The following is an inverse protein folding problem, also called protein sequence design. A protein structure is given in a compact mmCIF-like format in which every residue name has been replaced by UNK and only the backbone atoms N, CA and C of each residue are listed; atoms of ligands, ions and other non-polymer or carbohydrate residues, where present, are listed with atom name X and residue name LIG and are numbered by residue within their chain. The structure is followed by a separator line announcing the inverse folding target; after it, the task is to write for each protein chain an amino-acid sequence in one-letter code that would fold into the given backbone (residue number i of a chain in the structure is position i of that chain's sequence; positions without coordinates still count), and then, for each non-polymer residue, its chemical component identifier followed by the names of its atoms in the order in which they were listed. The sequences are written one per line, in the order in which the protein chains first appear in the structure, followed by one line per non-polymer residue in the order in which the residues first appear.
data_IF_266060363983
#
_entry.id   IF_266060363983
#
_cell.length_a   1.000
_cell.length_b   1.000
_cell.length_c   1.000
_cell.angle_alpha   90.00
_cell.angle_beta   90.00
_cell.angle_gamma   90.00
#
_symmetry.space_group_name_H-M   'P 1'
#
loop_
_entity.id
_entity.type
_entity.pdbx_description
1 polymer ?
#
# COMPACT_ATOMS: atom_id res chain seq x y z
N UNK A 1 75.07 -40.50 33.66
CA UNK A 1 74.68 -39.13 34.41
C UNK A 1 75.17 -38.45 32.87
N UNK A 2 73.91 -38.97 31.85
CA UNK A 2 72.84 -39.28 31.81
C UNK A 2 71.92 -37.92 30.66
N UNK A 3 71.97 -38.84 29.39
CA UNK A 3 70.73 -38.37 28.60
C UNK A 3 70.60 -37.03 28.17
N UNK A 4 70.26 -36.59 26.74
CA UNK A 4 70.06 -35.39 26.07
C UNK A 4 68.05 -35.54 25.59
N UNK A 5 67.51 -34.76 25.24
CA UNK A 5 66.55 -35.18 24.13
C UNK A 5 66.10 -33.79 23.67
N UNK A 6 65.90 -33.31 22.11
CA UNK A 6 65.24 -32.69 21.56
C UNK A 6 63.79 -33.78 20.86
N UNK A 7 62.61 -32.80 19.97
CA UNK A 7 62.22 -32.17 20.14
C UNK A 7 60.22 -32.85 19.60
N UNK A 8 59.78 -32.14 19.50
CA UNK A 8 58.79 -32.70 18.87
C UNK A 8 57.16 -31.43 18.53
N UNK A 9 57.17 -31.05 17.19
CA UNK A 9 56.08 -30.60 16.46
C UNK A 9 54.55 -31.35 17.28
N UNK A 10 53.61 -30.38 16.71
CA UNK A 10 52.13 -30.98 16.48
C UNK A 10 51.12 -29.92 15.38
N UNK A 11 51.72 -30.24 14.31
CA UNK A 11 51.05 -30.10 13.62
C UNK A 11 49.78 -31.01 13.83
N UNK A 12 48.19 -30.08 13.28
CA UNK A 12 47.16 -31.38 12.76
C UNK A 12 46.76 -30.32 11.66
N UNK A 13 47.26 -31.27 10.72
CA UNK A 13 46.64 -31.68 9.20
C UNK A 13 45.12 -31.04 8.62
N UNK A 14 45.78 -30.10 7.69
CA UNK A 14 44.03 -30.36 6.50
C UNK A 14 43.74 -31.79 6.06
N UNK A 15 42.74 -31.82 6.57
CA UNK A 15 42.10 -32.82 5.55
C UNK A 15 40.62 -32.29 5.80
N UNK A 16 40.11 -32.12 4.50
CA UNK A 16 39.21 -32.36 3.49
C UNK A 16 37.84 -32.71 3.96
N UNK A 17 36.61 -32.07 3.71
CA UNK A 17 35.58 -32.89 2.76
C UNK A 17 34.05 -31.98 3.17
N UNK A 18 33.35 -31.55 2.37
CA UNK A 18 32.23 -31.54 2.60
C UNK A 18 31.38 -30.86 3.75
N UNK A 19 31.79 -29.35 3.77
CA UNK A 19 30.26 -28.58 3.52
C UNK A 19 29.68 -27.77 2.13
N UNK A 20 28.99 -28.58 2.40
CA UNK A 20 28.08 -28.06 1.08
C UNK A 20 28.20 -26.31 0.88
N UNK A 21 28.32 -25.96 0.05
CA UNK A 21 27.60 -24.39 -0.32
C UNK A 21 26.43 -24.61 -0.43
N UNK A 22 25.76 -24.30 0.48
CA UNK A 22 24.13 -24.22 0.84
C UNK A 22 23.94 -23.16 0.58
N UNK A 23 23.71 -23.09 -0.92
CA UNK A 23 22.99 -21.30 -1.90
C UNK A 23 21.77 -21.74 -0.87
N UNK A 24 21.46 -21.07 -0.14
CA UNK A 24 20.88 -20.33 0.22
C UNK A 24 19.79 -19.73 -0.84
N UNK A 25 19.15 -20.44 -1.61
CA UNK A 25 18.12 -19.40 -2.65
C UNK A 25 17.60 -18.71 -1.45
N UNK A 26 17.59 -17.11 -1.39
CA UNK A 26 17.80 -15.83 -1.44
C UNK A 26 16.23 -15.87 -2.20
N UNK A 27 14.84 -16.34 -1.02
CA UNK A 27 13.71 -16.29 -1.57
C UNK A 27 13.51 -14.49 -1.77
N UNK A 28 14.01 -13.58 -2.70
CA UNK A 28 13.70 -12.22 -2.51
C UNK A 28 12.17 -12.40 -2.72
N UNK A 29 11.21 -12.46 -1.71
CA UNK A 29 9.91 -11.58 -1.37
C UNK A 29 10.83 -10.24 -1.29
N UNK A 30 10.96 -10.08 -2.57
CA UNK A 30 10.48 -8.61 -3.63
C UNK A 30 8.92 -8.31 -2.91
N UNK A 31 9.05 -7.84 -1.90
CA UNK A 31 8.05 -6.92 -2.12
C UNK A 31 8.09 -5.95 -2.92
N UNK A 32 7.14 -6.06 -3.92
CA UNK A 32 7.42 -5.37 -5.22
C UNK A 32 6.28 -3.75 -4.20
N UNK A 33 7.75 -3.16 -4.45
CA UNK A 33 6.90 -1.89 -4.15
C UNK A 33 6.12 -1.75 -5.43
N UNK A 34 4.68 -2.04 -5.24
CA UNK A 34 4.04 -1.54 -5.92
C UNK A 34 4.31 -0.07 -5.85
N UNK A 35 5.28 1.00 -7.12
CA UNK A 35 5.17 2.04 -7.63
C UNK A 35 3.72 1.83 -8.14
N UNK A 36 3.09 2.66 -6.92
CA UNK A 36 1.43 3.24 -7.73
C UNK A 36 1.87 4.32 -9.47
N UNK A 37 2.70 3.47 -10.25
CA UNK A 37 2.43 3.73 -11.45
C UNK A 37 1.10 5.20 -11.40
N UNK A 38 0.72 6.16 -11.12
CA UNK A 38 -0.50 7.29 -10.99
C UNK A 38 -0.18 7.04 -12.27
N UNK A 39 -0.91 6.48 -13.34
CA UNK A 39 -0.98 6.45 -14.79
C UNK A 39 -1.58 8.02 -14.73
N UNK A 40 -0.92 8.59 -15.37
CA UNK A 40 -1.44 10.30 -15.52
C UNK A 40 -2.07 9.92 -16.84
N UNK A 41 -3.28 9.35 -16.89
CA UNK A 41 -4.50 9.58 -17.72
C UNK A 41 -4.78 11.74 -18.24
N UNK A 42 -3.79 11.73 -19.30
CA UNK A 42 -3.86 12.87 -19.86
C UNK A 42 -4.99 12.61 -20.22
N UNK A 43 -6.24 13.25 -20.08
CA UNK A 43 -7.60 13.71 -20.25
C UNK A 43 -7.54 15.09 -21.75
N UNK A 44 -6.32 14.85 -22.71
CA UNK A 44 -6.24 15.88 -23.34
C UNK A 44 -7.58 15.91 -24.23
N UNK A 45 -7.61 17.16 -24.97
CA UNK A 45 -9.11 17.04 -25.65
C UNK A 45 -8.61 16.99 -27.06
N UNK A 46 -8.38 15.38 -27.54
CA UNK A 46 -7.93 15.15 -28.52
C UNK A 46 -9.22 13.84 -29.00
N UNK A 47 -10.04 13.80 -30.21
CA UNK A 47 -11.17 13.23 -29.95
C UNK A 47 -10.57 11.46 -30.40
N UNK A 48 -9.69 11.05 -29.10
CA UNK A 48 -9.07 9.68 -29.51
C UNK A 48 -10.05 8.79 -28.90
N UNK A 49 -10.54 7.82 -30.05
CA UNK A 49 -11.86 7.00 -30.42
C UNK A 49 -11.04 5.29 -29.58
N UNK A 50 -11.41 5.73 -28.31
CA UNK A 50 -10.96 4.76 -27.18
C UNK A 50 -11.98 3.54 -27.51
N UNK A 51 -12.00 2.59 -28.49
CA UNK A 51 -12.64 1.56 -28.77
C UNK A 51 -12.75 0.84 -27.72
N UNK A 52 -13.46 0.47 -26.70
CA UNK A 52 -13.98 -0.20 -25.19
C UNK A 52 -14.28 -1.52 -25.94
N UNK A 53 -13.87 -2.55 -25.15
CA UNK A 53 -13.91 -3.78 -25.57
C UNK A 53 -15.13 -4.25 -25.01
N UNK A 54 -15.60 -4.83 -25.91
CA UNK A 54 -17.35 -5.73 -25.34
C UNK A 54 -17.15 -6.22 -24.00
N UNK A 55 -16.28 -6.71 -23.55
CA UNK A 55 -16.03 -7.51 -22.13
C UNK A 55 -15.87 -6.14 -21.01
N UNK A 56 -15.16 -4.77 -21.23
CA UNK A 56 -15.23 -3.60 -20.19
C UNK A 56 -16.60 -3.36 -20.39
N UNK A 57 -17.21 -2.66 -21.60
CA UNK A 57 -18.61 -2.43 -21.37
C UNK A 57 -19.49 -2.85 -20.67
N UNK A 58 -19.32 -3.96 -20.89
CA UNK A 58 -20.39 -5.13 -19.99
C UNK A 58 -19.89 -4.74 -18.27
N UNK A 59 -19.05 -4.55 -18.20
CA UNK A 59 -18.13 -4.36 -16.59
C UNK A 59 -18.50 -3.14 -15.86
N UNK A 60 -18.73 -2.02 -17.17
CA UNK A 60 -19.29 -0.74 -16.63
C UNK A 60 -20.62 -1.10 -16.36
N UNK A 61 -21.48 -1.61 -16.94
CA UNK A 61 -22.78 -1.03 -17.60
C UNK A 61 -23.19 -2.23 -16.20
N UNK A 62 -22.95 -3.58 -15.79
CA UNK A 62 -23.19 -4.20 -14.09
C UNK A 62 -22.68 -3.13 -12.88
N UNK A 63 -21.35 -2.20 -13.25
CA UNK A 63 -20.97 -1.56 -11.90
C UNK A 63 -22.02 -0.02 -11.69
N UNK A 64 -22.27 0.46 -13.18
CA UNK A 64 -23.93 1.32 -13.03
C UNK A 64 -24.93 1.33 -12.62
N UNK A 65 -25.41 -0.29 -12.91
CA UNK A 65 -26.28 -1.11 -12.46
C UNK A 65 -26.75 -1.11 -10.71
N UNK A 66 -25.29 -1.85 -10.16
CA UNK A 66 -24.80 -1.86 -8.54
C UNK A 66 -24.76 -0.24 -7.92
N UNK A 67 -24.17 0.38 -8.78
CA UNK A 67 -24.09 2.04 -8.18
C UNK A 67 -25.16 2.84 -8.12
N UNK A 68 -26.33 2.55 -9.14
CA UNK A 68 -27.46 3.34 -9.29
C UNK A 68 -28.06 3.95 -7.89
N UNK A 69 -28.07 3.19 -6.88
CA UNK A 69 -29.06 3.22 -5.80
C UNK A 69 -28.46 4.49 -5.10
N UNK A 70 -27.32 4.39 -5.44
CA UNK A 70 -25.99 5.14 -4.60
C UNK A 70 -26.21 6.53 -4.87
N UNK A 71 -26.00 6.14 -6.05
CA UNK A 71 -25.87 7.79 -7.11
C UNK A 71 -26.98 8.73 -7.21
N UNK A 72 -27.93 8.06 -7.09
CA UNK A 72 -29.62 8.61 -7.79
C UNK A 72 -30.02 8.61 -5.41
N UNK A 73 -29.60 8.53 -4.47
CA UNK A 73 -30.02 8.51 -3.41
C UNK A 73 -29.34 9.80 -2.70
N UNK A 74 -30.62 11.11 -2.33
CA UNK A 74 -30.08 12.11 -1.47
C UNK A 74 -29.15 11.87 -0.62
N UNK A 75 -28.20 12.87 -0.99
CA UNK A 75 -27.04 12.63 0.55
C UNK A 75 -27.18 13.51 1.72
N UNK A 76 -26.63 12.92 2.49
CA UNK A 76 -27.18 13.32 4.35
C UNK A 76 -25.92 14.49 5.03
N UNK A 77 -25.70 15.50 5.28
CA UNK A 77 -25.24 16.67 5.39
C UNK A 77 -24.23 15.90 6.88
N UNK A 78 -23.47 16.40 6.88
CA UNK A 78 -21.91 16.00 7.79
C UNK A 78 -21.60 14.61 7.31
N UNK A 79 -22.20 13.80 6.72
CA UNK A 79 -22.01 12.44 6.42
C UNK A 79 -20.55 12.31 5.72
N UNK A 80 -20.15 11.12 5.86
CA UNK A 80 -18.76 10.71 5.03
C UNK A 80 -19.36 9.87 3.59
N UNK A 81 -18.55 10.19 2.91
CA UNK A 81 -18.66 9.53 1.07
C UNK A 81 -17.48 9.31 0.64
N UNK A 82 -17.16 8.28 -0.10
CA UNK A 82 -16.01 8.20 -1.00
C UNK A 82 -16.41 8.39 -2.53
N UNK A 83 -15.24 9.57 -3.22
CA UNK A 83 -15.53 9.65 -4.41
C UNK A 83 -14.80 10.86 -4.73
N UNK A 84 -15.15 12.04 -5.88
CA UNK A 84 -14.52 12.71 -6.20
C UNK A 84 -15.00 13.90 -5.57
N UNK A 85 -14.22 15.44 -5.24
CA UNK A 85 -14.13 16.60 -5.00
C UNK A 85 -13.45 17.38 -6.21
N UNK A 86 -13.71 18.75 -6.44
CA UNK A 86 -13.33 19.73 -7.29
C UNK A 86 -13.24 20.83 -7.04
N UNK A 87 -12.66 22.02 -7.19
CA UNK A 87 -12.49 23.29 -6.86
C UNK A 87 -13.11 23.88 -8.08
N UNK A 88 -14.33 24.42 -7.93
CA UNK A 88 -14.77 25.34 -9.10
C UNK A 88 -13.75 26.87 -9.17
N UNK A 89 -13.49 27.62 -10.18
CA UNK A 89 -12.78 28.63 -10.37
C UNK A 89 -13.76 29.90 -9.53
N UNK A 90 -13.37 30.18 -8.79
CA UNK A 90 -13.74 31.80 -8.26
C UNK A 90 -14.34 31.21 -7.08
N UNK A 91 -14.54 30.12 -6.64
CA UNK A 91 -15.11 29.93 -5.02
C UNK A 91 -13.60 28.97 -4.27
N UNK A 92 -13.94 29.36 -2.87
CA UNK A 92 -12.70 28.87 -2.00
C UNK A 92 -12.74 27.36 -1.42
N UNK A 93 -14.45 26.74 -1.94
CA UNK A 93 -14.94 25.59 -1.22
C UNK A 93 -14.53 24.41 -2.26
N UNK A 94 -14.05 23.43 -1.60
CA UNK A 94 -14.45 22.41 -3.01
C UNK A 94 -15.91 21.74 -3.12
N UNK A 95 -15.87 21.40 -4.32
CA UNK A 95 -17.47 20.81 -4.43
C UNK A 95 -17.53 19.14 -4.60
N UNK A 96 -18.22 18.34 -4.02
CA UNK A 96 -18.62 17.07 -4.63
C UNK A 96 -18.83 16.84 -6.00
N UNK A 97 -18.39 16.21 -6.44
CA UNK A 97 -18.64 15.98 -7.85
C UNK A 97 -19.33 14.78 -8.36
N UNK A 98 -18.84 13.72 -7.66
CA UNK A 98 -19.34 12.14 -7.55
C UNK A 98 -18.97 11.07 -6.27
N UNK A 99 -20.08 10.47 -5.69
CA UNK A 99 -19.56 9.23 -5.10
C UNK A 99 -19.50 7.94 -5.16
N UNK A 100 -19.49 7.16 -4.92
CA UNK A 100 -18.97 5.51 -4.87
C UNK A 100 -20.04 5.51 -3.46
N UNK A 101 -20.49 3.94 -3.18
CA UNK A 101 -20.61 3.30 -1.93
C UNK A 101 -19.14 2.38 -1.49
N UNK A 102 -19.46 2.18 -0.22
CA UNK A 102 -18.36 1.36 0.30
C UNK A 102 -18.20 -0.07 -0.39
N UNK A 103 -18.94 -0.49 -0.73
CA UNK A 103 -19.52 -1.85 -1.22
C UNK A 103 -18.29 -1.59 -2.52
N UNK A 104 -19.28 -0.70 -3.58
CA UNK A 104 -18.56 -0.31 -4.59
C UNK A 104 -16.81 -0.07 -4.73
N UNK A 105 -16.46 0.76 -3.63
CA UNK A 105 -14.96 1.02 -3.56
C UNK A 105 -14.17 -0.37 -3.34
N UNK A 106 -14.99 -1.40 -2.38
CA UNK A 106 -13.81 -2.29 -1.50
C UNK A 106 -14.42 -3.59 -2.81
N UNK A 107 -14.85 -3.64 -3.77
CA UNK A 107 -15.09 -4.94 -4.71
C UNK A 107 -14.39 -4.50 -5.66
N UNK A 108 -13.98 -3.57 -6.64
CA UNK A 108 -13.56 -2.95 -7.91
C UNK A 108 -12.29 -2.32 -7.72
N UNK A 109 -11.55 -2.39 -8.82
CA UNK A 109 -9.86 -1.95 -8.97
C UNK A 109 -10.01 -0.62 -9.17
N UNK A 110 -8.97 0.08 -8.38
CA UNK A 110 -9.29 1.51 -8.24
C UNK A 110 -9.22 2.19 -9.42
N UNK A 111 -8.52 1.88 -10.60
CA UNK A 111 -8.46 2.46 -11.91
C UNK A 111 -10.06 2.44 -12.43
N UNK A 112 -11.08 1.41 -12.74
CA UNK A 112 -11.93 1.24 -12.83
C UNK A 112 -13.21 2.18 -12.00
N UNK A 113 -12.84 2.52 -11.22
CA UNK A 113 -13.08 3.10 -9.87
C UNK A 113 -13.26 4.55 -10.26
N UNK A 114 -12.22 4.78 -10.78
CA UNK A 114 -12.07 6.74 -11.31
C UNK A 114 -12.36 6.73 -12.73
N UNK A 115 -12.70 5.61 -13.53
CA UNK A 115 -12.92 6.45 -14.62
C UNK A 115 -14.41 6.20 -14.38
N UNK A 116 -15.22 5.33 -13.97
CA UNK A 116 -16.50 5.72 -13.22
C UNK A 116 -16.84 6.81 -12.96
N UNK A 117 -16.59 6.88 -11.71
CA UNK A 117 -16.63 8.32 -11.38
C UNK A 117 -16.18 9.73 -12.31
N UNK A 118 -15.24 9.72 -12.62
CA UNK A 118 -15.53 10.64 -13.30
C UNK A 118 -16.07 10.95 -14.99
N UNK A 119 -16.59 9.47 -15.63
CA UNK A 119 -17.49 9.58 -16.49
C UNK A 119 -18.85 10.02 -16.35
N UNK A 120 -19.49 9.47 -15.42
CA UNK A 120 -20.89 9.96 -14.78
C UNK A 120 -20.57 10.91 -13.72
N UNK A 121 -19.31 12.11 -13.61
CA UNK A 121 -19.57 13.27 -13.19
C UNK A 121 -20.24 14.02 -13.73
N UNK A 122 -21.22 15.39 -13.04
CA UNK A 122 -22.09 16.13 -13.71
C UNK A 122 -20.71 17.63 -13.93
N UNK A 123 -20.00 17.44 -12.92
CA UNK A 123 -18.61 18.65 -13.13
C UNK A 123 -17.45 17.96 -13.15
N UNK A 124 -16.55 18.36 -14.59
CA UNK A 124 -15.22 17.91 -14.83
C UNK A 124 -14.11 18.27 -13.96
N UNK A 125 -13.43 16.78 -13.32
CA UNK A 125 -12.47 17.13 -12.68
C UNK A 125 -11.25 16.56 -13.53
N UNK A 126 -10.47 17.74 -13.63
CA UNK A 126 -9.18 17.73 -14.28
C UNK A 126 -8.53 16.60 -13.86
N UNK A 127 -7.89 16.94 -12.46
CA UNK A 127 -7.00 15.66 -11.77
C UNK A 127 -8.04 14.36 -10.68
N UNK A 128 -8.78 13.85 -12.04
CA UNK A 128 -9.33 13.00 -10.77
C UNK A 128 -8.73 11.96 -9.84
N UNK A 129 -9.35 12.41 -8.15
CA UNK A 129 -8.43 11.36 -7.25
C UNK A 129 -9.85 10.81 -6.12
N UNK A 130 -9.68 9.67 -5.98
CA UNK A 130 -10.62 9.34 -5.62
C UNK A 130 -10.54 9.51 -3.89
N UNK A 131 -11.47 10.27 -3.20
CA UNK A 131 -10.95 10.84 -1.40
C UNK A 131 -11.59 10.29 -0.50
N UNK A 132 -11.92 10.63 0.78
CA UNK A 132 -12.85 10.00 1.72
C UNK A 132 -13.02 11.58 2.06
N UNK A 133 -14.37 12.12 2.06
CA UNK A 133 -15.58 13.09 1.49
C UNK A 133 -15.74 13.36 2.72
N UNK A 134 -15.88 14.20 3.57
CA UNK A 134 -17.24 14.78 4.37
C UNK A 134 -17.92 15.91 4.20
N UNK A 135 -18.88 15.64 3.72
CA UNK A 135 -20.28 16.30 2.66
C UNK A 135 -20.84 17.48 4.39
N UNK A 136 -20.47 18.35 3.16
CA UNK A 136 -21.27 19.83 4.10
C UNK A 136 -22.15 20.20 3.26
N UNK A 137 -23.43 20.54 3.38
CA UNK A 137 -24.27 21.16 2.51
C UNK A 137 -24.54 22.14 3.16
N UNK A 138 -24.52 23.52 2.29
CA UNK A 138 -24.30 24.63 2.52
C UNK A 138 -26.11 25.39 2.70
N UNK A 139 -26.61 26.43 3.29
CA UNK A 139 -28.02 26.87 2.70
C UNK A 139 -28.59 27.14 1.44
N UNK A 140 -27.52 27.40 0.33
CA UNK A 140 -27.97 27.30 -1.00
C UNK A 140 -28.11 26.23 -1.61
N UNK A 141 -28.13 25.32 -0.65
CA UNK A 141 -27.90 23.28 -1.60
C UNK A 141 -27.00 23.04 -2.18
N UNK A 142 -25.80 23.84 -2.27
CA UNK A 142 -24.86 23.44 -2.64
C UNK A 142 -23.66 22.58 -1.86
N UNK A 143 -22.98 21.29 -2.68
CA UNK A 143 -23.08 20.11 -2.15
C UNK A 143 -21.21 20.50 -1.65
N UNK A 144 -20.84 21.37 -0.76
CA UNK A 144 -19.08 20.90 -0.57
C UNK A 144 -18.88 20.05 0.05
N UNK A 145 -16.63 20.24 0.54
CA UNK A 145 -16.48 18.93 1.23
C UNK A 145 -15.18 19.33 1.84
N UNK A 146 -15.11 18.61 2.47
CA UNK A 146 -13.50 18.45 3.45
C UNK A 146 -12.58 17.48 3.27
N UNK A 147 -12.19 17.11 2.50
CA UNK A 147 -11.55 15.79 2.10
C UNK A 147 -10.27 15.77 3.50
N UNK A 148 -10.70 14.20 3.88
CA UNK A 148 -10.06 13.48 5.06
C UNK A 148 -8.95 12.53 4.55
N UNK A 149 -9.36 12.18 3.49
CA UNK A 149 -7.57 11.08 2.97
C UNK A 149 -6.24 11.63 3.50
N UNK A 150 -6.29 13.13 3.19
CA UNK A 150 -5.16 13.55 3.60
C UNK A 150 -4.37 13.39 4.99
N UNK A 151 -5.65 13.06 6.37
CA UNK A 151 -5.14 13.01 7.18
C UNK A 151 -4.67 11.37 7.12
N UNK A 152 -5.49 10.49 6.89
CA UNK A 152 -5.27 9.10 7.05
C UNK A 152 -3.92 8.51 6.24
N UNK A 153 -3.90 9.39 5.22
CA UNK A 153 -2.58 8.88 4.89
C UNK A 153 -1.29 9.42 5.55
N UNK A 154 -1.14 10.57 6.39
CA UNK A 154 -0.54 10.96 7.07
C UNK A 154 -0.01 9.42 9.04
N UNK A 155 -1.27 9.32 8.84
CA UNK A 155 -1.20 8.20 9.95
C UNK A 155 -0.70 6.70 9.58
N UNK A 156 -0.82 6.66 8.14
CA UNK A 156 -0.62 5.12 7.60
C UNK A 156 0.92 5.32 6.94
N UNK A 157 0.89 6.29 6.69
CA UNK A 157 2.65 6.70 6.77
C UNK A 157 3.43 6.23 7.94
N UNK A 158 3.28 6.65 8.75
CA UNK A 158 3.70 6.74 10.45
C UNK A 158 3.50 5.18 10.81
N UNK A 159 2.20 4.45 10.50
CA UNK A 159 2.23 2.87 10.93
C UNK A 159 2.79 2.28 9.74
N UNK A 160 3.39 2.00 8.60
CA UNK A 160 4.04 1.15 7.48
C UNK A 160 5.48 1.50 8.10
N UNK A 161 5.75 2.86 8.43
CA UNK A 161 7.43 2.67 9.26
C UNK A 161 7.38 1.95 10.39
N UNK A 162 6.65 2.10 11.57
CA UNK A 162 6.30 1.59 12.68
C UNK A 162 6.44 0.05 12.23
N UNK A 163 5.72 -0.91 11.32
CA UNK A 163 5.58 -2.17 11.11
C UNK A 163 6.56 -2.74 10.40
N UNK A 164 7.02 -1.53 9.32
CA UNK A 164 8.50 -2.01 9.06
C UNK A 164 9.59 -2.40 10.09
N UNK A 165 9.95 -1.28 10.98
CA UNK A 165 10.92 -1.58 11.96
C UNK A 165 11.20 -2.83 12.75
N UNK A 166 9.33 -2.75 13.16
CA UNK A 166 9.18 -3.98 13.56
C UNK A 166 9.39 -5.47 13.37
N UNK A 167 9.20 -5.71 11.91
CA UNK A 167 9.43 -6.68 11.20
C UNK A 167 10.45 -6.77 11.04
N UNK A 168 12.04 -5.65 10.73
CA UNK A 168 13.13 -5.80 10.58
C UNK A 168 13.55 -6.31 12.13
N UNK A 169 13.40 -6.13 13.27
CA UNK A 169 13.24 -6.64 14.05
C UNK A 169 13.43 -7.74 14.44
N UNK A 170 12.13 -8.47 14.02
CA UNK A 170 11.54 -9.91 13.68
C UNK A 170 12.23 -10.65 13.42
N UNK A 171 13.11 -9.79 11.87
CA UNK A 171 13.70 -10.93 11.24
C UNK A 171 15.48 -11.08 11.63
N UNK A 172 15.72 -9.78 12.33
CA UNK A 172 16.93 -10.15 13.11
C UNK A 172 17.30 -11.08 14.18
N UNK A 173 15.96 -11.22 14.62
CA UNK A 173 15.40 -12.25 16.07
C UNK A 173 15.98 -13.14 15.18
N UNK A 174 15.63 -13.47 13.93
CA UNK A 174 15.10 -15.34 13.32
C UNK A 174 16.63 -15.71 13.09
N UNK A 175 17.36 -14.76 13.26
CA UNK A 175 18.78 -14.75 12.27
C UNK A 175 19.66 -15.85 12.97
N UNK A 176 20.62 -16.84 12.28
CA UNK A 176 20.98 -17.54 13.11
C UNK A 176 21.78 -17.39 13.68
N UNK A 177 22.69 -16.00 13.52
CA UNK A 177 23.74 -14.82 14.35
C UNK A 177 22.84 -14.73 16.10
N UNK A 178 21.65 -14.62 15.97
CA UNK A 178 21.12 -13.73 16.90
C UNK A 178 20.91 -15.23 17.69
N UNK A 179 20.21 -15.97 17.22
CA UNK A 179 19.64 -17.53 18.03
C UNK A 179 21.22 -17.86 18.55
N UNK A 180 22.73 -18.06 17.87
CA UNK A 180 23.37 -18.68 18.71
C UNK A 180 24.09 -17.64 19.88
N UNK A 181 24.07 -15.95 19.77
CA UNK A 181 24.45 -15.32 20.73
C UNK A 181 23.75 -15.57 21.91
N UNK A 182 22.21 -15.91 21.40
CA UNK A 182 21.36 -16.18 22.46
C UNK A 182 21.32 -17.21 23.19
N UNK A 183 21.95 -18.21 22.79
CA UNK A 183 22.61 -20.04 23.21
C UNK A 183 23.70 -19.26 24.23
N UNK A 184 24.25 -18.38 23.91
CA UNK A 184 26.11 -18.69 24.30
C UNK A 184 25.77 -18.21 25.66
N UNK A 185 25.27 -16.62 25.64
CA UNK A 185 24.78 -15.77 26.63
C UNK A 185 23.92 -15.95 27.75
N UNK A 186 22.70 -17.27 27.54
CA UNK A 186 22.36 -17.97 28.77
C UNK A 186 22.97 -18.92 29.58
N UNK A 187 23.87 -19.71 28.28
CA UNK A 187 24.71 -20.46 29.59
C UNK A 187 26.13 -19.90 29.84
N UNK A 188 26.38 -18.61 29.73
CA UNK A 188 27.13 -17.72 30.31
C UNK A 188 26.46 -17.55 32.10
N UNK A 189 25.38 -17.24 31.67
CA UNK A 189 24.85 -16.62 33.10
C UNK A 189 24.09 -17.85 33.82
N UNK A 190 23.90 -19.28 33.32
CA UNK A 190 24.07 -20.15 34.38
C UNK A 190 25.56 -20.87 35.28
N UNK A 191 26.97 -20.13 35.03
CA UNK A 191 27.63 -20.61 35.48
C UNK A 191 28.73 -19.41 36.22
N UNK A 192 27.75 -18.81 36.24
CA UNK A 192 28.07 -17.25 37.15
C UNK A 192 26.88 -17.66 38.64
N UNK A 193 26.40 -18.65 39.17
CA UNK A 193 26.15 -18.89 40.45
C UNK A 193 26.94 -20.10 40.55
#
# INVERSE_FOLDING_TARGET
MDRPSHPSHLSYDTDSSNESSLLLYESDDIISEEQEEDSFISYDDEDDDYSISTEEEIEFDTLFEEESEHLFQEKVDKQYYIGLATQIEGDDFLVMANTISTKGFLKNPYHKLLHYLWLHSIIRVKQPKIDILKLVIRSDGVYTVVIKTFWLRVFQRRWKRIFRESQEKLMKRKSLNYLKIREITSKKSLYNL
#
